data_IF_219948039473
#
_entry.id   IF_219948039473
#
_cell.length_a   1.000
_cell.length_b   1.000
_cell.length_c   1.000
_cell.angle_alpha   90.00
_cell.angle_beta   90.00
_cell.angle_gamma   90.00
#
_symmetry.space_group_name_H-M   'P 1'
#
loop_
_entity.id
_entity.type
_entity.pdbx_description
1 polymer ?
#
# COMPACT_ATOMS: atom_id res chain seq x y z
N UNK A 1 -42.53 14.59 -23.22
CA UNK A 1 -41.85 13.87 -24.44
C UNK A 1 -40.89 12.42 -24.44
N UNK A 2 -41.37 11.50 -25.77
CA UNK A 2 -40.40 10.34 -25.95
C UNK A 2 -39.31 10.56 -27.25
N UNK A 3 -38.17 10.72 -26.60
CA UNK A 3 -36.63 10.85 -27.34
C UNK A 3 -37.08 9.73 -28.56
N UNK A 4 -36.52 9.82 -29.99
CA UNK A 4 -36.32 9.20 -30.97
C UNK A 4 -35.48 8.52 -30.85
N UNK A 5 -35.33 7.50 -31.16
CA UNK A 5 -34.01 7.00 -31.16
C UNK A 5 -33.69 5.37 -31.55
N UNK A 6 -32.49 5.20 -32.57
CA UNK A 6 -32.13 4.04 -33.19
C UNK A 6 -31.71 3.04 -32.43
N UNK A 7 -31.98 2.07 -33.27
CA UNK A 7 -31.27 0.71 -32.00
C UNK A 7 -30.68 0.23 -32.70
N UNK A 8 -29.35 0.01 -33.26
CA UNK A 8 -28.72 -0.57 -33.73
C UNK A 8 -27.97 -1.83 -33.26
N UNK A 9 -28.37 -3.25 -33.80
CA UNK A 9 -27.64 -4.80 -33.04
C UNK A 9 -26.50 -4.82 -33.63
N UNK A 10 -25.75 -4.20 -34.14
CA UNK A 10 -24.41 -4.97 -34.78
C UNK A 10 -23.56 -5.38 -33.64
N UNK A 11 -23.09 -6.40 -33.36
CA UNK A 11 -22.53 -6.68 -32.64
C UNK A 11 -20.65 -6.36 -32.55
N UNK A 12 -20.18 -5.46 -33.71
CA UNK A 12 -19.06 -4.68 -33.89
C UNK A 12 -19.01 -3.65 -33.38
N UNK A 13 -20.36 -2.67 -33.00
CA UNK A 13 -20.54 -1.30 -32.32
C UNK A 13 -20.80 -1.58 -31.24
N UNK A 14 -21.34 -3.11 -30.82
CA UNK A 14 -21.07 -3.10 -29.13
C UNK A 14 -20.25 -3.15 -28.59
N UNK A 15 -18.86 -3.61 -29.51
CA UNK A 15 -17.64 -3.54 -28.00
C UNK A 15 -16.90 -2.12 -27.77
N UNK A 16 -17.66 -0.82 -28.78
CA UNK A 16 -17.52 0.09 -27.88
C UNK A 16 -18.27 0.56 -26.82
N UNK A 17 -19.24 0.33 -26.82
CA UNK A 17 -20.33 0.41 -25.84
C UNK A 17 -19.17 -0.29 -24.22
N UNK A 18 -19.07 -1.88 -24.65
CA UNK A 18 -18.11 -2.32 -23.43
C UNK A 18 -17.61 -2.00 -23.14
N UNK A 19 -16.33 -1.51 -23.97
CA UNK A 19 -15.31 -1.05 -23.36
C UNK A 19 -15.15 0.50 -22.69
N UNK A 20 -16.34 1.47 -22.93
CA UNK A 20 -16.89 2.52 -21.72
C UNK A 20 -17.28 1.85 -20.46
N UNK A 21 -17.89 0.61 -20.35
CA UNK A 21 -17.95 0.33 -18.79
C UNK A 21 -17.10 -0.13 -18.05
N UNK A 22 -17.15 0.29 -16.81
CA UNK A 22 -15.73 0.43 -15.71
C UNK A 22 -16.27 -1.04 -15.36
N UNK A 23 -14.52 -1.32 -14.76
CA UNK A 23 -14.09 -2.89 -14.21
C UNK A 23 -15.36 -2.76 -12.92
N UNK A 24 -15.82 -3.80 -12.98
CA UNK A 24 -16.11 -4.33 -11.36
C UNK A 24 -15.04 -4.46 -10.23
N UNK A 25 -14.43 -5.15 -10.25
CA UNK A 25 -12.97 -5.23 -9.29
C UNK A 25 -11.86 -5.02 -10.50
N UNK A 26 -11.08 -4.53 -9.21
CA UNK A 26 -9.60 -4.40 -9.59
C UNK A 26 -9.13 -5.29 -10.38
N UNK A 27 -8.45 -4.55 -11.60
CA UNK A 27 -7.04 -5.85 -12.09
C UNK A 27 -6.55 -5.95 -11.17
N UNK A 28 -5.36 -7.27 -11.23
CA UNK A 28 -4.45 -7.75 -10.97
C UNK A 28 -3.35 -7.41 -11.73
N UNK A 29 -2.27 -6.84 -11.11
CA UNK A 29 -0.94 -6.44 -12.23
C UNK A 29 -0.48 -7.43 -12.62
N UNK A 30 0.19 -7.20 -13.90
CA UNK A 30 0.65 -7.87 -14.49
C UNK A 30 2.15 -8.16 -14.63
N UNK A 31 2.72 -9.12 -14.39
CA UNK A 31 3.96 -9.84 -13.74
C UNK A 31 4.80 -9.30 -14.93
N UNK A 32 6.04 -8.43 -14.22
CA UNK A 32 6.93 -7.74 -15.28
C UNK A 32 8.11 -7.69 -14.08
N UNK A 33 10.25 -7.92 -15.53
CA UNK A 33 11.05 -7.93 -14.42
C UNK A 33 11.35 -6.72 -14.08
N UNK A 34 10.62 -5.29 -14.43
CA UNK A 34 10.98 -3.94 -14.48
C UNK A 34 9.38 -3.21 -14.53
N UNK A 35 9.67 -2.19 -13.61
CA UNK A 35 8.36 -1.48 -13.14
C UNK A 35 8.66 0.14 -13.19
N UNK A 36 8.77 0.71 -14.13
CA UNK A 36 9.37 2.37 -14.42
C UNK A 36 9.25 3.38 -13.07
N UNK A 37 7.57 2.84 -12.84
CA UNK A 37 6.95 3.94 -11.61
C UNK A 37 7.80 3.23 -10.45
N UNK A 38 8.62 2.87 -9.79
CA UNK A 38 9.74 2.29 -8.79
C UNK A 38 8.58 1.53 -7.69
N UNK A 39 7.04 0.88 -8.34
CA UNK A 39 6.15 -0.22 -8.21
C UNK A 39 7.09 -1.11 -8.07
N UNK A 40 6.42 -2.56 -7.13
CA UNK A 40 7.15 -3.30 -7.13
C UNK A 40 5.76 -4.76 -6.29
N UNK A 41 6.34 -5.59 -7.01
CA UNK A 41 5.25 -7.15 -6.68
C UNK A 41 6.30 -7.48 -5.17
N UNK A 42 4.86 -7.77 -4.20
CA UNK A 42 5.28 -8.86 -3.81
C UNK A 42 6.08 -9.98 -3.30
N UNK A 43 6.90 -10.45 -2.88
CA UNK A 43 7.83 -11.08 -2.80
C UNK A 43 7.05 -12.76 -2.00
N UNK A 44 6.56 -13.46 -2.70
CA UNK A 44 6.34 -14.75 -1.51
C UNK A 44 6.88 -15.24 -0.80
N UNK A 45 7.22 -15.13 0.11
CA UNK A 45 8.22 -15.08 1.42
C UNK A 45 7.19 -16.48 2.37
N UNK A 46 7.41 -17.53 2.39
CA UNK A 46 6.78 -18.79 3.47
C UNK A 46 7.61 -18.37 4.71
N UNK A 47 6.84 -19.09 5.78
CA UNK A 47 7.18 -18.74 7.61
C UNK A 47 7.67 -17.37 7.84
N UNK A 48 7.11 -16.37 7.51
CA UNK A 48 7.40 -14.78 8.37
C UNK A 48 6.63 -14.84 9.54
N UNK A 49 7.40 -14.30 10.92
CA UNK A 49 6.56 -14.06 11.81
C UNK A 49 5.50 -13.13 11.83
N UNK A 50 6.13 -12.36 11.02
CA UNK A 50 4.87 -11.25 10.53
C UNK A 50 4.71 -10.85 9.17
N UNK A 51 3.86 -10.08 8.96
CA UNK A 51 3.39 -9.66 7.19
C UNK A 51 2.60 -8.88 6.99
N UNK A 52 3.38 -8.15 6.05
CA UNK A 52 2.87 -6.56 5.80
C UNK A 52 1.57 -6.95 4.48
N UNK A 53 0.38 -6.67 4.83
CA UNK A 53 -0.21 -6.41 3.38
C UNK A 53 -0.65 -5.75 2.32
N UNK A 54 -0.44 -5.73 1.06
CA UNK A 54 -1.00 -4.96 0.15
C UNK A 54 -2.19 -4.48 0.39
N UNK A 55 -2.33 -3.10 0.07
CA UNK A 55 -4.11 -2.37 0.14
C UNK A 55 -4.52 -3.23 -1.38
N UNK A 56 -6.03 -2.62 -1.49
CA UNK A 56 -6.70 -3.07 -2.06
C UNK A 56 -6.42 -3.21 -3.84
N UNK A 57 -5.34 -1.90 -3.80
CA UNK A 57 -4.57 -1.43 -5.47
C UNK A 57 -3.17 -1.89 -5.33
N UNK A 58 -3.05 -2.94 -4.32
CA UNK A 58 -1.59 -3.15 -4.51
C UNK A 58 -0.44 -2.52 -4.28
N UNK A 59 -0.51 -1.43 -3.44
CA UNK A 59 0.14 -0.52 -2.91
C UNK A 59 0.72 -0.58 -1.06
N UNK A 60 1.77 -0.74 -1.13
CA UNK A 60 2.38 -0.63 0.25
C UNK A 60 1.62 0.49 1.15
N UNK A 61 0.86 -0.24 2.50
CA UNK A 61 0.17 0.94 3.19
C UNK A 61 0.94 1.66 3.95
N UNK A 62 1.95 2.23 3.88
CA UNK A 62 2.91 3.27 4.05
C UNK A 62 2.39 4.33 4.32
N UNK A 63 1.96 5.61 5.16
CA UNK A 63 1.14 6.64 4.94
C UNK A 63 1.53 7.79 5.62
N UNK A 64 1.65 9.01 5.22
CA UNK A 64 2.25 10.14 6.12
C UNK A 64 0.91 10.82 6.69
N UNK A 65 0.93 11.05 7.81
CA UNK A 65 -0.52 11.21 8.81
C UNK A 65 0.33 12.58 9.41
N UNK A 66 -0.53 14.06 8.92
CA UNK A 66 -0.33 14.97 9.09
C UNK A 66 -1.61 15.30 10.28
N UNK A 67 -0.87 15.64 11.53
CA UNK A 67 -1.95 16.33 12.23
C UNK A 67 -1.42 17.67 13.11
N UNK A 68 -2.70 18.23 14.06
CA UNK A 68 -2.52 19.25 15.14
C UNK A 68 -1.99 20.49 13.75
N UNK A 69 -2.94 20.85 12.97
CA UNK A 69 -2.91 22.10 11.58
C UNK A 69 -1.57 22.26 10.92
N UNK A 70 -1.09 20.83 10.78
CA UNK A 70 0.29 20.23 10.08
C UNK A 70 1.67 20.06 10.81
N UNK A 71 1.15 20.70 12.13
CA UNK A 71 3.07 20.88 13.04
C UNK A 71 3.17 19.46 13.45
N UNK A 72 2.34 18.32 13.48
CA UNK A 72 2.44 17.00 13.45
C UNK A 72 2.76 16.24 12.70
N UNK A 73 3.87 15.66 12.27
CA UNK A 73 4.12 14.68 11.38
C UNK A 73 4.21 13.40 12.01
N UNK A 74 3.18 12.82 11.37
CA UNK A 74 3.59 10.69 11.77
C UNK A 74 3.56 10.21 10.53
N UNK A 75 4.54 8.87 10.74
CA UNK A 75 4.58 7.42 9.83
C UNK A 75 3.43 6.62 10.11
N UNK A 76 2.45 6.41 9.60
CA UNK A 76 1.52 5.53 9.41
C UNK A 76 1.72 3.95 9.04
N UNK A 77 2.07 3.17 9.24
CA UNK A 77 1.81 1.52 8.83
C UNK A 77 0.42 0.91 9.39
N UNK A 78 -0.07 0.34 8.08
CA UNK A 78 -1.31 -0.73 8.40
C UNK A 78 -1.16 -1.67 7.47
N UNK A 79 -2.09 -2.67 8.37
CA UNK A 79 -2.13 -3.79 7.75
C UNK A 79 -1.21 -5.38 8.36
N UNK A 80 -0.61 -4.49 9.18
CA UNK A 80 0.06 -5.75 9.86
C UNK A 80 -0.31 -7.36 10.37
N UNK A 81 0.14 -8.20 10.04
CA UNK A 81 -0.24 -9.28 10.46
C UNK A 81 1.07 -9.89 11.40
N UNK A 82 0.56 -11.34 11.92
CA UNK A 82 1.57 -11.58 12.49
C UNK A 82 2.32 -11.19 13.99
N UNK A 83 3.22 -11.19 14.61
CA UNK A 83 3.64 -10.57 15.36
C UNK A 83 4.15 -9.11 15.29
N UNK A 84 3.44 -8.14 15.72
CA UNK A 84 3.45 -6.64 15.44
C UNK A 84 4.37 -6.07 16.16
N UNK A 85 4.94 -6.94 17.44
CA UNK A 85 5.90 -6.51 18.64
C UNK A 85 7.07 -6.26 17.63
N UNK A 86 7.77 -7.30 17.08
CA UNK A 86 9.11 -8.17 16.47
C UNK A 86 8.87 -7.38 15.03
N UNK A 87 8.17 -7.21 14.48
CA UNK A 87 7.68 -5.97 13.49
C UNK A 87 8.18 -4.30 13.85
N UNK A 88 7.83 -4.30 14.61
CA UNK A 88 8.33 -2.37 15.24
C UNK A 88 9.37 -2.47 15.92
N UNK A 89 10.25 -3.52 16.36
CA UNK A 89 11.30 -3.68 16.72
C UNK A 89 12.55 -3.80 15.71
N UNK A 90 12.25 -4.82 14.52
CA UNK A 90 13.02 -4.82 13.21
C UNK A 90 13.47 -3.31 12.84
N UNK A 91 12.07 -2.66 12.96
CA UNK A 91 11.82 -1.29 11.84
C UNK A 91 12.11 -0.10 12.78
N UNK A 92 12.23 0.07 14.16
CA UNK A 92 12.98 0.73 14.96
C UNK A 92 14.51 0.81 15.21
N UNK A 93 14.70 -0.79 14.97
CA UNK A 93 16.36 -0.86 14.86
C UNK A 93 16.94 -0.03 13.46
N UNK A 94 16.09 -0.87 12.33
CA UNK A 94 16.37 0.07 11.31
C UNK A 94 16.88 1.74 10.98
N UNK A 95 15.94 1.90 11.69
CA UNK A 95 15.55 3.38 11.77
C UNK A 95 16.45 4.48 12.63
N UNK A 96 16.98 4.07 13.73
CA UNK A 96 17.60 4.38 14.40
C UNK A 96 19.37 4.34 14.39
N UNK A 97 19.55 3.03 13.55
CA UNK A 97 21.04 2.74 12.90
C UNK A 97 20.75 3.95 11.53
N UNK A 98 19.78 4.30 10.48
CA UNK A 98 19.64 5.48 9.59
C UNK A 98 19.63 6.42 10.17
N UNK A 99 19.33 6.98 11.52
CA UNK A 99 19.28 8.25 11.73
C UNK A 99 19.66 8.51 13.12
N UNK A 100 20.57 7.53 13.19
CA UNK A 100 21.84 7.88 14.58
C UNK A 100 21.07 8.58 15.73
N UNK A 101 19.49 8.53 16.27
CA UNK A 101 18.51 9.27 17.22
C UNK A 101 17.25 8.24 17.29
N UNK A 102 17.25 8.28 18.66
CA UNK A 102 16.03 7.11 19.07
C UNK A 102 14.56 8.19 18.89
N UNK A 103 13.97 6.86 18.15
CA UNK A 103 12.71 6.61 17.63
C UNK A 103 11.43 6.59 18.62
N UNK A 104 10.29 7.59 18.65
CA UNK A 104 9.19 7.23 19.09
C UNK A 104 8.32 6.14 18.77
N UNK A 105 7.81 5.38 18.53
CA UNK A 105 7.19 4.28 18.10
C UNK A 105 5.94 4.13 19.40
N UNK A 106 4.73 3.59 18.87
CA UNK A 106 3.11 3.52 19.05
C UNK A 106 2.85 2.08 18.47
N UNK A 107 2.23 1.24 19.14
CA UNK A 107 2.09 -0.54 18.29
C UNK A 107 0.86 0.14 18.48
N UNK A 108 -0.32 -0.48 17.81
CA UNK A 108 -2.22 -1.10 17.80
C UNK A 108 -1.81 -2.10 17.69
N UNK A 109 -1.93 -3.01 18.28
CA UNK A 109 -1.99 -4.78 17.97
C UNK A 109 -3.38 -4.75 17.28
N UNK A 110 -4.54 -4.55 17.67
CA UNK A 110 -6.06 -4.89 17.27
C UNK A 110 -6.42 -4.49 16.03
N UNK A 111 -6.14 -3.31 15.53
CA UNK A 111 -5.76 -2.65 14.03
C UNK A 111 -4.29 -3.17 13.43
N UNK A 112 -3.83 -4.07 13.66
CA UNK A 112 -2.57 -4.35 12.88
C UNK A 112 -1.51 -3.28 12.26
N UNK A 113 -1.32 -2.16 13.65
CA UNK A 113 -0.80 -0.77 12.91
C UNK A 113 0.16 -0.37 13.90
N UNK A 114 1.23 0.16 13.37
CA UNK A 114 2.52 1.06 13.52
C UNK A 114 2.45 2.42 13.52
N UNK A 115 3.02 3.42 14.39
CA UNK A 115 2.97 4.96 14.12
C UNK A 115 4.26 5.26 14.51
N UNK A 116 5.00 5.93 13.62
CA UNK A 116 5.98 6.25 14.26
C UNK A 116 6.26 8.20 14.53
N UNK A 117 6.73 8.54 15.09
CA UNK A 117 6.88 10.09 15.12
C UNK A 117 7.67 10.65 13.94
N UNK A 118 7.28 11.54 13.51
CA UNK A 118 8.04 12.39 12.26
C UNK A 118 7.75 11.80 11.05
N UNK A 119 8.31 11.98 9.85
CA UNK A 119 7.77 11.78 8.48
C UNK A 119 9.55 10.96 8.22
N UNK A 120 9.32 9.86 7.96
CA UNK A 120 9.88 8.33 8.13
C UNK A 120 9.74 7.93 6.34
N UNK A 121 8.80 8.48 5.69
CA UNK A 121 7.86 7.49 4.69
C UNK A 121 8.61 6.73 3.69
N UNK A 122 9.29 7.33 3.10
CA UNK A 122 10.78 6.83 2.05
C UNK A 122 11.53 6.03 2.94
N UNK A 123 12.28 6.36 4.18
CA UNK A 123 12.71 5.22 4.52
C UNK A 123 12.40 4.10 4.83
N UNK A 124 10.87 3.99 5.52
CA UNK A 124 10.20 2.84 5.84
C UNK A 124 9.53 1.89 4.17
N UNK A 125 9.33 2.36 3.14
CA UNK A 125 9.20 2.01 1.79
C UNK A 125 10.43 0.95 1.44
N UNK A 126 11.46 1.94 1.80
CA UNK A 126 12.43 1.08 1.10
C UNK A 126 13.00 -0.06 1.59
N UNK A 127 12.67 -0.17 3.14
CA UNK A 127 13.03 -1.37 4.07
C UNK A 127 11.95 -2.16 3.83
N UNK A 128 10.70 -1.82 3.70
CA UNK A 128 9.71 -2.53 3.12
C UNK A 128 9.79 -3.32 1.84
N UNK A 129 10.32 -2.74 0.95
CA UNK A 129 10.86 -3.35 -0.24
C UNK A 129 11.64 -4.11 -0.06
N UNK A 130 13.22 -4.18 0.74
CA UNK A 130 14.32 -4.50 0.67
C UNK A 130 13.85 -5.55 1.08
N UNK A 131 12.69 -6.05 2.46
CA UNK A 131 11.68 -7.29 3.05
C UNK A 131 11.34 -8.11 1.72
N UNK A 132 11.33 -7.24 0.81
CA UNK A 132 9.81 -7.93 0.37
C UNK A 132 8.51 -8.33 0.29
N UNK A 133 7.81 -7.27 1.23
CA UNK A 133 6.67 -7.37 1.48
C UNK A 133 5.99 -6.52 0.53
#
# INVERSE_FOLDING_TARGET
>A
EKIEFEVSKNPEEWKYVERLLPYKFIPEPKTKDFYPSGWSLPKHIENLPYFLRRSKNHMIPVYLKLSHRGMRKLTVIRHIKGDVWLFEKDLKGYLEKKLQKEIATRIDEVSGKVTIKGDHVHNVLVWVKDKGF
#
